data_IF_727783025630
#
_entry.id   IF_727783025630
#
_cell.length_a   1.000
_cell.length_b   1.000
_cell.length_c   1.000
_cell.angle_alpha   90.00
_cell.angle_beta   90.00
_cell.angle_gamma   90.00
#
_symmetry.space_group_name_H-M   'P 1'
#
loop_
_entity.id
_entity.type
_entity.pdbx_description
1 polymer ?
#
# COMPACT_ATOMS: atom_id res chain seq x y z
N UNK A 1 14.32 -7.04 6.47
CA UNK A 1 12.76 -6.60 5.91
C UNK A 1 12.73 -7.49 4.27
N UNK A 2 11.18 -7.93 4.12
CA UNK A 2 11.40 -8.38 2.74
C UNK A 2 9.95 -7.91 2.50
N UNK A 3 10.23 -7.37 0.72
CA UNK A 3 8.84 -6.87 0.34
C UNK A 3 8.96 -7.53 -1.08
N UNK A 4 7.54 -8.23 -1.55
CA UNK A 4 7.13 -8.22 -2.57
C UNK A 4 5.87 -7.68 -3.26
N UNK A 5 6.34 -7.29 -4.32
CA UNK A 5 5.42 -6.62 -5.09
C UNK A 5 4.64 -7.61 -6.26
N UNK A 6 2.83 -7.84 -5.54
CA UNK A 6 2.19 -8.46 -6.29
C UNK A 6 1.79 -7.84 -7.57
N UNK A 7 0.94 -6.82 -7.44
CA UNK A 7 0.99 -6.21 -9.09
C UNK A 7 0.14 -5.30 -8.74
N UNK A 8 0.79 -4.18 -9.18
CA UNK A 8 0.27 -2.31 -9.01
C UNK A 8 0.65 -1.84 -7.66
N UNK A 9 -0.56 -1.75 -7.08
CA UNK A 9 -0.31 -0.95 -5.34
C UNK A 9 0.27 -1.90 -4.39
N UNK A 10 0.19 -3.38 -5.10
CA UNK A 10 -0.06 -4.74 -4.15
C UNK A 10 0.77 -5.35 -3.35
N UNK A 11 1.13 -4.83 -2.35
CA UNK A 11 2.84 -5.44 -1.91
C UNK A 11 2.32 -6.58 -1.12
N UNK A 12 3.51 -7.41 -0.62
CA UNK A 12 3.19 -8.37 0.66
C UNK A 12 4.65 -7.79 1.45
N UNK A 13 4.32 -7.41 2.64
CA UNK A 13 5.93 -6.75 3.44
C UNK A 13 5.96 -8.12 4.53
N UNK A 14 7.23 -8.49 5.01
CA UNK A 14 7.79 -9.18 5.78
C UNK A 14 8.20 -8.40 6.53
N UNK A 15 8.39 -8.34 7.80
CA UNK A 15 9.09 -7.50 8.68
C UNK A 15 8.66 -7.67 10.22
N UNK A 16 9.80 -7.38 10.88
CA UNK A 16 9.85 -7.45 12.54
C UNK A 16 8.89 -8.73 12.88
N UNK A 17 8.88 -10.12 12.32
CA UNK A 17 7.84 -11.45 12.14
C UNK A 17 6.89 -11.07 11.71
N UNK A 18 6.57 -10.32 11.55
CA UNK A 18 4.72 -9.64 10.85
C UNK A 18 4.80 -9.95 9.40
N UNK A 19 3.78 -9.89 8.83
CA UNK A 19 3.07 -10.64 7.38
C UNK A 19 2.31 -9.32 7.31
N UNK A 20 2.15 -8.85 6.19
CA UNK A 20 0.83 -7.58 5.65
C UNK A 20 0.80 -7.67 4.47
N UNK A 21 -0.52 -7.71 4.11
CA UNK A 21 -0.70 -7.44 3.09
C UNK A 21 -1.22 -5.71 2.67
N UNK A 22 -0.67 -5.17 2.24
CA UNK A 22 -0.93 -3.63 1.60
C UNK A 22 -1.42 -3.55 0.30
N UNK A 23 -2.80 -3.00 0.06
CA UNK A 23 -3.44 -2.09 -1.08
C UNK A 23 -3.72 -3.64 -1.95
N UNK A 24 -4.55 -4.96 -1.57
CA UNK A 24 -5.01 -6.18 -2.35
C UNK A 24 -6.39 -5.54 -3.27
N UNK A 25 -6.19 -4.45 -3.98
CA UNK A 25 -7.10 -4.22 -4.88
C UNK A 25 -7.23 -5.23 -6.26
N UNK A 26 -8.36 -4.64 -7.03
CA UNK A 26 -8.76 -5.66 -8.25
C UNK A 26 -7.82 -5.96 -9.39
N UNK A 27 -6.44 -5.36 -9.62
CA UNK A 27 -5.86 -5.65 -10.26
C UNK A 27 -4.75 -6.45 -10.17
N UNK A 28 -4.51 -6.91 -8.53
CA UNK A 28 -3.76 -7.77 -7.84
C UNK A 28 -4.49 -9.05 -7.44
N UNK A 29 -5.48 -9.46 -8.02
CA UNK A 29 -6.35 -10.33 -8.08
C UNK A 29 -5.60 -12.05 -7.60
N UNK A 30 -5.48 -12.29 -9.28
CA UNK A 30 -4.66 -13.46 -9.65
C UNK A 30 -3.19 -13.65 -8.50
N UNK A 31 -2.51 -12.71 -8.36
CA UNK A 31 -1.73 -12.66 -7.73
C UNK A 31 -1.49 -13.12 -6.53
N UNK A 32 -2.43 -12.25 -5.34
CA UNK A 32 -2.79 -12.63 -4.34
C UNK A 32 -3.52 -14.05 -4.30
N UNK A 33 -4.03 -14.61 -4.59
CA UNK A 33 -4.78 -16.22 -5.01
C UNK A 33 -3.49 -17.05 -5.07
N UNK A 34 -2.65 -16.72 -5.60
CA UNK A 34 -1.51 -17.18 -6.24
C UNK A 34 -0.29 -17.42 -4.93
N UNK A 35 -0.78 -16.65 -3.59
CA UNK A 35 -0.21 -16.48 -2.69
C UNK A 35 -0.01 -18.16 -1.93
N UNK A 36 -1.57 -18.73 -2.22
CA UNK A 36 -1.76 -20.26 -1.72
C UNK A 36 -2.25 -19.65 -0.15
N UNK A 37 -3.17 -20.65 0.16
CA UNK A 37 -3.98 -20.74 1.27
C UNK A 37 -2.66 -20.69 2.81
N UNK A 38 -1.80 -21.19 2.66
CA UNK A 38 -0.68 -21.23 4.05
C UNK A 38 -0.49 -19.90 4.31
N UNK A 39 0.22 -19.14 2.74
CA UNK A 39 1.13 -17.89 2.82
C UNK A 39 -0.18 -16.93 3.45
N UNK A 40 -1.30 -16.88 3.02
CA UNK A 40 -2.60 -15.97 3.23
C UNK A 40 -2.81 -16.22 4.67
N UNK A 41 -2.70 -17.24 5.14
CA UNK A 41 -3.43 -17.55 6.41
C UNK A 41 -2.45 -17.29 7.90
N UNK A 42 -1.28 -17.43 6.87
CA UNK A 42 -0.01 -16.27 7.81
C UNK A 42 0.15 -14.51 8.31
N UNK A 43 -0.99 -14.01 7.70
CA UNK A 43 -1.50 -12.60 7.42
C UNK A 43 -1.65 -12.04 8.91
N UNK A 44 -0.99 -10.93 9.42
CA UNK A 44 -1.19 -10.01 10.70
C UNK A 44 -1.99 -9.27 10.39
N UNK A 45 -1.92 -8.75 8.82
CA UNK A 45 -3.39 -7.84 8.82
C UNK A 45 -3.23 -7.43 7.38
N UNK A 46 -4.47 -6.76 7.21
CA UNK A 46 -4.25 -5.87 5.86
C UNK A 46 -5.14 -4.31 6.02
N UNK A 47 -3.60 -3.91 5.29
CA UNK A 47 -3.44 -2.55 5.08
C UNK A 47 -4.27 -1.66 3.69
N UNK A 48 -5.13 -0.34 3.86
CA UNK A 48 -5.71 -0.02 2.91
C UNK A 48 -5.23 1.49 2.45
N UNK A 49 -4.52 1.98 2.01
CA UNK A 49 -4.75 3.25 1.77
C UNK A 49 -5.51 4.17 1.67
N UNK A 50 -6.39 4.13 0.55
CA UNK A 50 -7.54 4.36 0.20
C UNK A 50 -8.82 3.13 -0.54
N UNK A 51 -10.20 3.80 -0.78
CA UNK A 51 -10.90 2.87 -1.27
C UNK A 51 -11.08 3.06 -2.51
N UNK A 52 -10.57 3.23 -3.37
CA UNK A 52 -10.14 2.90 -5.42
C UNK A 52 -10.54 1.73 -5.30
N UNK A 53 -11.10 0.73 -6.18
CA UNK A 53 -10.96 -0.66 -6.45
C UNK A 53 -9.97 -1.00 -6.83
N UNK A 54 -8.93 -0.53 -7.56
CA UNK A 54 -7.45 -0.96 -7.45
C UNK A 54 -6.68 -1.02 -6.29
N UNK A 55 -6.64 -0.36 -5.19
CA UNK A 55 -6.31 -0.86 -3.92
C UNK A 55 -7.08 -1.43 -2.69
N UNK A 56 -8.25 -1.27 -3.03
CA UNK A 56 -9.17 -2.49 -2.44
C UNK A 56 -10.22 -3.58 -2.96
N UNK A 57 -10.26 -4.58 -3.42
CA UNK A 57 -11.41 -5.41 -3.93
C UNK A 57 -11.92 -6.10 -2.45
N UNK A 58 -13.53 -5.90 -2.34
CA UNK A 58 -13.70 -6.23 -1.67
C UNK A 58 -14.15 -8.00 -1.75
N UNK A 59 -13.97 -8.39 -2.86
CA UNK A 59 -14.16 -10.07 -2.78
C UNK A 59 -12.50 -10.81 -2.32
N UNK A 60 -11.57 -9.94 -2.68
CA UNK A 60 -10.16 -10.47 -3.00
C UNK A 60 -10.00 -10.11 -1.51
N UNK A 61 -10.55 -8.98 -0.67
CA UNK A 61 -10.04 -8.75 0.77
C UNK A 61 -11.35 -10.27 1.56
N UNK A 62 -12.13 -10.51 1.12
CA UNK A 62 -13.24 -11.16 2.20
C UNK A 62 -12.21 -12.69 2.03
N UNK A 63 -11.65 -13.17 0.68
CA UNK A 63 -10.49 -13.81 0.88
C UNK A 63 -9.66 -14.27 1.22
N UNK A 64 -8.98 -13.04 1.55
CA UNK A 64 -7.86 -13.11 2.38
C UNK A 64 -8.37 -13.18 4.01
N UNK A 65 -9.19 -12.33 4.28
CA UNK A 65 -9.70 -12.62 5.59
C UNK A 65 -10.46 -13.83 6.23
N UNK A 66 -10.96 -14.64 5.25
CA UNK A 66 -11.03 -15.97 5.90
C UNK A 66 -10.38 -17.14 5.70
N UNK A 67 -9.12 -16.78 4.89
CA UNK A 67 -7.78 -17.50 5.45
C UNK A 67 -7.04 -17.19 6.32
N UNK A 68 -7.08 -15.85 6.60
CA UNK A 68 -6.33 -15.18 7.84
C UNK A 68 -7.40 -14.38 9.12
N UNK A 69 -7.90 -15.68 10.00
CA UNK A 69 -9.17 -15.22 10.80
C UNK A 69 -8.78 -13.83 11.53
N UNK A 70 -7.48 -13.91 12.29
CA UNK A 70 -7.51 -13.07 12.92
C UNK A 70 -6.33 -12.00 12.80
N UNK A 71 -6.57 -11.46 11.08
CA UNK A 71 -5.78 -10.72 10.67
C UNK A 71 -6.50 -9.09 10.46
N UNK A 72 -5.63 -8.31 11.55
CA UNK A 72 -6.53 -6.83 11.27
C UNK A 72 -6.50 -6.63 9.71
N UNK A 73 -7.81 -5.34 9.78
CA UNK A 73 -7.77 -4.65 8.80
C UNK A 73 -7.47 -3.00 9.56
N UNK A 74 -6.65 -2.42 8.52
CA UNK A 74 -6.19 -1.55 9.30
C UNK A 74 -6.43 -0.26 7.95
N UNK A 75 -6.89 0.92 8.11
CA UNK A 75 -7.85 1.49 6.78
C UNK A 75 -7.56 2.94 7.06
N UNK A 76 -7.22 3.60 6.22
CA UNK A 76 -7.75 5.26 6.12
C UNK A 76 -9.42 5.49 6.23
N UNK A 77 -9.62 6.31 7.45
CA UNK A 77 -10.97 6.64 7.70
C UNK A 77 -12.10 6.47 6.82
N UNK A 78 -12.38 7.04 5.76
CA UNK A 78 -12.95 6.90 4.98
C UNK A 78 -13.43 5.20 4.58
N UNK A 79 -12.19 4.61 3.94
CA UNK A 79 -12.20 3.49 3.41
C UNK A 79 -12.57 2.30 4.64
N UNK A 80 -12.09 2.82 6.35
CA UNK A 80 -12.12 1.72 7.34
C UNK A 80 -14.28 2.19 7.38
N UNK A 81 -14.46 3.22 7.27
CA UNK A 81 -16.42 3.64 6.81
C UNK A 81 -16.94 2.25 6.23
N UNK A 82 -16.59 2.72 4.99
CA UNK A 82 -16.87 1.78 3.41
C UNK A 82 -17.22 0.26 3.76
N UNK A 83 -15.63 0.17 4.43
CA UNK A 83 -15.76 -1.69 4.57
C UNK A 83 -16.89 -1.94 5.69
N UNK A 84 -17.13 -1.24 6.89
CA UNK A 84 -17.73 -1.72 7.83
C UNK A 84 -19.49 -1.26 7.78
N UNK A 85 -19.53 -0.18 6.63
CA UNK A 85 -21.31 -0.06 6.75
C UNK A 85 -21.73 -0.97 6.25
N UNK A 86 -23.37 -0.98 6.64
CA UNK A 86 -24.32 -2.11 7.18
C UNK A 86 -24.94 -1.76 5.47
N UNK A 87 -24.67 -1.19 4.46
CA UNK A 87 -25.28 -1.73 2.93
C UNK A 87 -24.01 -1.68 2.07
N UNK A 88 -23.13 -1.68 2.65
CA UNK A 88 -21.46 -1.88 1.67
C UNK A 88 -21.88 -3.32 1.18
N UNK A 89 -23.55 -3.71 0.45
CA UNK A 89 -23.50 -4.24 -1.12
C UNK A 89 -22.88 -3.80 -2.07
N UNK A 90 -22.54 -4.22 -3.02
CA UNK A 90 -22.80 -4.17 -4.29
C UNK A 90 -22.74 -2.42 -4.97
N UNK A 91 -21.54 -2.25 -5.81
CA UNK A 91 -21.44 -1.50 -7.21
C UNK A 91 -22.52 -2.24 -8.06
N UNK A 92 -22.94 -3.53 -7.79
CA UNK A 92 -23.56 -4.44 -9.13
C UNK A 92 -25.03 -4.81 -9.05
N UNK A 93 -25.66 -5.31 -9.70
CA UNK A 93 -27.07 -4.78 -9.75
C UNK A 93 -27.17 -6.17 -9.04
N UNK A 94 -27.32 -6.77 -7.93
CA UNK A 94 -28.50 -8.45 -7.35
C UNK A 94 -28.74 -7.87 -5.88
N UNK A 95 -30.31 -8.75 -5.90
CA UNK A 95 -30.56 -8.44 -4.63
C UNK A 95 -29.77 -9.24 -3.29
N UNK A 96 -28.86 -8.64 -2.80
CA UNK A 96 -28.55 -9.60 -2.12
C UNK A 96 -28.55 -8.86 -0.21
N UNK A 97 -28.42 -9.65 0.46
CA UNK A 97 -28.76 -9.34 2.01
C UNK A 97 -27.41 -8.39 2.63
N UNK A 98 -27.49 -7.20 2.34
CA UNK A 98 -25.87 -6.29 2.56
C UNK A 98 -26.62 -6.17 3.89
N UNK A 99 -24.96 -7.19 4.18
CA UNK A 99 -24.00 -6.71 5.62
C UNK A 99 -22.47 -6.05 5.67
N UNK A 100 -22.28 -5.71 6.53
CA UNK A 100 -20.83 -5.55 6.23
C UNK A 100 -19.31 -5.80 5.30
N UNK A 101 -19.19 -5.61 4.75
CA UNK A 101 -17.80 -6.19 3.77
C UNK A 101 -16.76 -7.13 4.88
N UNK A 102 -16.34 -5.80 5.75
CA UNK A 102 -15.75 -6.61 7.18
C UNK A 102 -16.48 -6.33 8.56
N UNK A 103 -16.13 -7.02 9.55
CA UNK A 103 -16.68 -6.73 10.81
C UNK A 103 -15.87 -5.65 11.84
N UNK A 104 -16.90 -4.78 12.32
CA UNK A 104 -16.34 -3.75 12.85
C UNK A 104 -14.92 -3.83 13.69
N UNK A 105 -15.38 -4.82 14.63
CA UNK A 105 -14.25 -5.12 15.66
C UNK A 105 -12.79 -5.42 14.94
N UNK A 106 -12.91 -6.18 13.69
CA UNK A 106 -11.22 -6.32 12.97
C UNK A 106 -10.76 -5.08 12.16
N UNK A 107 -11.70 -4.10 11.84
CA UNK A 107 -11.19 -2.71 11.39
C UNK A 107 -10.73 -1.81 12.45
N UNK A 108 -9.42 -1.13 11.69
CA UNK A 108 -8.61 0.00 12.97
C UNK A 108 -8.62 1.28 11.95
N UNK A 109 -9.50 1.82 12.03
CA UNK A 109 -9.44 3.18 10.91
C UNK A 109 -7.88 4.12 11.61
N UNK A 110 -7.82 4.42 10.72
CA UNK A 110 -6.05 4.97 11.14
C UNK A 110 -5.59 6.41 10.60
N UNK A 111 -5.89 7.40 11.31
CA UNK A 111 -6.04 8.87 10.36
C UNK A 111 -4.67 8.80 10.13
N UNK A 112 -4.10 10.30 9.34
CA UNK A 112 -2.64 10.95 8.99
C UNK A 112 -2.66 11.42 10.60
N UNK A 113 -0.94 10.86 10.80
CA UNK A 113 -0.36 11.17 12.37
C UNK A 113 -1.15 10.35 13.17
N UNK A 114 -1.64 9.44 13.17
CA UNK A 114 -1.75 8.25 13.78
C UNK A 114 -1.05 7.53 13.88
N UNK A 115 -1.13 6.16 14.26
CA UNK A 115 0.22 4.88 14.24
C UNK A 115 -0.59 3.88 14.97
N UNK A 116 -0.53 3.14 14.25
CA UNK A 116 -1.05 1.65 15.29
C UNK A 116 0.57 0.54 15.59
N UNK A 117 0.40 0.48 16.52
CA UNK A 117 1.97 -0.61 17.12
C UNK A 117 1.22 -2.31 17.40
N UNK A 118 1.98 -3.28 16.36
CA UNK A 118 1.92 -4.14 16.60
C UNK A 118 2.37 -4.96 17.83
N UNK A 119 1.91 -5.74 18.46
CA UNK A 119 2.95 -6.38 19.64
C UNK A 119 4.01 -7.03 19.24
N UNK A 120 4.95 -6.99 19.78
CA UNK A 120 6.48 -7.99 19.82
C UNK A 120 5.95 -9.13 19.54
N UNK A 121 6.72 -9.88 18.64
CA UNK A 121 6.82 -11.38 18.01
C UNK A 121 8.16 -12.20 18.24
N UNK A 122 8.39 -12.69 19.27
CA UNK A 122 9.33 -13.49 19.71
C UNK A 122 10.24 -12.41 20.21
N UNK A 123 11.68 -12.55 19.54
CA UNK A 123 12.50 -11.54 19.98
C UNK A 123 12.66 -10.10 19.19
N UNK A 124 11.73 -10.31 18.40
CA UNK A 124 11.48 -8.66 17.52
C UNK A 124 10.55 -7.87 17.78
N UNK A 125 11.57 -6.39 17.40
CA UNK A 125 10.69 -5.16 18.18
C UNK A 125 9.80 -5.10 17.57
N UNK A 126 8.80 -4.02 18.34
CA UNK A 126 7.54 -3.41 18.57
C UNK A 126 7.41 -3.31 16.48
N UNK A 127 6.48 -3.84 15.68
CA UNK A 127 6.17 -2.96 14.67
C UNK A 127 5.12 -1.59 14.74
N UNK A 128 5.70 -0.77 13.73
CA UNK A 128 5.13 0.55 14.16
C UNK A 128 4.44 0.76 13.03
N UNK A 129 3.05 0.99 12.71
CA UNK A 129 2.77 1.40 11.35
C UNK A 129 1.98 3.02 11.56
N UNK A 130 2.62 3.68 10.83
CA UNK A 130 2.03 5.54 10.75
C UNK A 130 1.17 5.69 9.59
N UNK A 131 0.09 5.99 9.57
CA UNK A 131 -0.18 6.94 8.68
C UNK A 131 -0.41 8.23 8.40
N UNK A 132 0.15 8.70 7.23
CA UNK A 132 1.07 9.80 6.74
C UNK A 132 0.10 10.72 5.50
N UNK A 133 0.12 11.80 5.60
CA UNK A 133 -1.26 12.68 4.50
C UNK A 133 -2.02 12.83 4.23
N UNK A 134 -3.24 12.31 4.25
CA UNK A 134 -4.55 12.05 4.26
C UNK A 134 -5.34 12.06 3.65
N UNK A 135 -4.90 12.38 2.17
CA UNK A 135 -5.49 13.25 1.04
C UNK A 135 -5.40 12.25 -0.59
N UNK A 136 -6.02 12.05 -0.92
CA UNK A 136 -5.49 11.47 -2.57
C UNK A 136 -5.23 12.38 -3.17
N UNK A 137 -4.81 12.03 -4.56
CA UNK A 137 -3.93 13.07 -5.20
C UNK A 137 -5.42 13.84 -6.24
N UNK A 138 -5.46 14.83 -6.58
CA UNK A 138 -6.47 15.85 -7.41
C UNK A 138 -6.08 15.12 -9.07
N UNK A 139 -7.40 14.15 -8.69
CA UNK A 139 -7.98 13.64 -10.29
C UNK A 139 -8.41 14.44 -11.33
N UNK A 140 -8.92 15.20 -10.68
CA UNK A 140 -10.07 16.13 -11.74
C UNK A 140 -10.87 17.36 -10.51
N UNK A 141 -10.58 18.53 -10.86
CA UNK A 141 -11.45 19.61 -10.15
C UNK A 141 -13.08 18.86 -9.64
N UNK A 142 -13.96 18.10 -10.62
CA UNK A 142 -15.37 17.73 -10.66
C UNK A 142 -15.34 16.30 -9.74
N UNK A 143 -13.94 15.79 -9.67
CA UNK A 143 -14.36 14.85 -9.35
C UNK A 143 -13.74 14.80 -7.60
N UNK A 144 -14.50 14.61 -6.90
CA UNK A 144 -15.00 14.33 -5.35
C UNK A 144 -13.52 14.09 -4.72
N UNK A 145 -12.15 14.87 -3.95
CA UNK A 145 -11.28 14.60 -3.33
C UNK A 145 -11.40 13.34 -2.16
N UNK A 146 -11.28 12.15 -2.16
CA UNK A 146 -11.66 11.11 -1.65
C UNK A 146 -10.07 11.18 0.03
N UNK A 147 -10.37 10.39 1.04
CA UNK A 147 -9.12 9.98 1.83
C UNK A 147 -8.30 9.20 1.23
N UNK A 148 -6.70 9.72 1.65
CA UNK A 148 -5.96 8.35 1.50
C UNK A 148 -4.82 9.02 2.56
N UNK A 149 -4.28 7.71 3.13
CA UNK A 149 -3.02 7.34 4.34
C UNK A 149 -1.58 7.14 2.94
N UNK A 150 -0.92 7.39 2.96
CA UNK A 150 0.39 6.83 2.97
C UNK A 150 1.18 6.23 4.12
N UNK A 151 1.54 5.19 4.36
CA UNK A 151 2.36 4.72 5.73
C UNK A 151 3.26 4.42 5.54
N UNK A 152 3.52 4.78 6.65
CA UNK A 152 5.15 4.60 7.04
C UNK A 152 5.66 3.17 8.09
N UNK A 153 5.89 2.39 7.64
CA UNK A 153 6.79 1.21 8.69
C UNK A 153 8.02 1.31 8.76
N UNK A 154 8.19 0.64 10.18
CA UNK A 154 9.36 1.07 10.91
C UNK A 154 9.35 -0.03 12.53
N UNK A 155 10.41 -0.55 12.64
CA UNK A 155 10.65 -1.64 13.48
C UNK A 155 12.40 -1.75 14.70
N UNK A 156 12.00 -0.68 15.88
CA UNK A 156 13.84 -0.69 16.21
C UNK A 156 14.53 0.27 15.45
N UNK A 157 15.43 -0.24 15.22
CA UNK A 157 16.47 0.09 14.20
C UNK A 157 16.58 -0.21 12.91
N UNK A 158 15.97 -0.79 12.53
CA UNK A 158 15.04 -1.81 11.10
C UNK A 158 15.05 -0.55 10.06
N UNK A 159 15.13 -0.92 8.99
CA UNK A 159 14.90 -0.58 7.99
C UNK A 159 13.31 0.40 7.46
N UNK A 160 13.28 1.75 7.54
CA UNK A 160 11.92 2.63 7.37
C UNK A 160 11.39 2.02 6.13
N UNK A 161 9.96 2.02 6.04
CA UNK A 161 9.46 1.29 4.56
C UNK A 161 8.57 2.91 4.56
N UNK A 162 8.40 3.47 3.63
CA UNK A 162 7.34 4.60 3.06
C UNK A 162 6.39 3.97 1.79
N UNK A 163 5.32 4.03 1.94
CA UNK A 163 4.43 3.58 0.55
C UNK A 163 3.56 4.75 0.16
N UNK A 164 2.93 5.45 -0.75
CA UNK A 164 2.53 6.67 -0.81
C UNK A 164 1.22 6.49 -0.94
N UNK A 165 0.52 5.31 -1.11
CA UNK A 165 -0.82 5.11 -1.76
C UNK A 165 -0.78 6.00 -3.06
N UNK A 166 -2.03 6.44 -3.25
CA UNK A 166 -2.04 7.29 -4.78
C UNK A 166 -1.85 9.05 -3.99
N UNK A 167 -0.83 9.10 -3.65
CA UNK A 167 -0.45 10.59 -3.51
C UNK A 167 1.06 11.24 -3.53
N UNK A 168 1.89 11.89 -4.35
CA UNK A 168 3.12 12.77 -4.51
C UNK A 168 3.49 13.91 -3.60
N UNK A 169 2.36 13.45 -2.43
CA UNK A 169 2.65 14.53 -1.22
C UNK A 169 3.90 14.49 -0.74
N UNK A 170 5.04 15.25 -0.42
CA UNK A 170 6.31 15.19 0.05
C UNK A 170 6.08 15.32 1.15
N UNK A 171 4.98 14.66 2.37
CA UNK A 171 5.21 14.69 3.74
C UNK A 171 6.37 14.61 4.44
N UNK A 172 6.29 15.21 5.79
CA UNK A 172 7.67 15.53 6.17
C UNK A 172 8.42 14.14 7.32
N UNK A 173 7.03 12.81 7.35
CA UNK A 173 7.49 11.54 7.61
C UNK A 173 7.88 10.94 6.51
N UNK A 174 8.12 11.04 5.54
CA UNK A 174 8.55 10.32 4.23
C UNK A 174 10.80 10.85 4.44
N UNK A 175 10.90 11.60 4.75
CA UNK A 175 12.29 12.18 5.21
C UNK A 175 12.86 11.26 6.16
N UNK A 176 14.23 11.28 5.37
CA UNK A 176 14.95 9.47 6.21
C UNK A 176 14.43 8.62 5.77
N UNK A 177 13.74 8.19 5.04
CA UNK A 177 12.92 6.65 4.64
C UNK A 177 14.62 6.18 3.90
N UNK A 178 14.15 4.38 4.49
CA UNK A 178 15.08 3.98 3.52
C UNK A 178 14.58 3.24 2.14
N UNK A 179 13.30 3.15 2.51
CA UNK A 179 12.75 1.97 1.35
C UNK A 179 11.38 3.23 0.71
N UNK A 180 11.21 3.53 -0.38
CA UNK A 180 9.68 4.09 -0.69
C UNK A 180 9.38 3.41 -2.03
N UNK A 181 8.11 2.87 -1.57
CA UNK A 181 7.34 2.59 -2.78
C UNK A 181 6.21 3.28 -3.36
N UNK A 182 6.61 3.97 -4.32
CA UNK A 182 5.69 5.25 -5.06
C UNK A 182 5.34 5.05 -6.02
N UNK A 183 4.10 5.44 -6.16
CA UNK A 183 3.25 5.83 -7.30
C UNK A 183 3.98 6.24 -8.73
N UNK A 184 4.83 5.31 -9.51
CA UNK A 184 5.44 5.47 -10.79
C UNK A 184 4.93 6.16 -11.81
N UNK A 185 3.43 5.90 -12.16
CA UNK A 185 2.98 6.26 -12.97
C UNK A 185 1.30 6.21 -12.19
N UNK A 186 0.44 7.49 -12.53
CA UNK A 186 -1.27 7.50 -12.12
C UNK A 186 -1.84 8.51 -13.36
N UNK A 187 -3.54 7.79 -13.67
CA UNK A 187 -3.91 8.52 -14.34
C UNK A 187 -4.45 10.28 -13.94
N UNK A 188 -3.69 10.25 -12.77
CA UNK A 188 -3.73 11.68 -11.57
C UNK A 188 -2.49 12.35 -11.54
N UNK A 189 -1.42 11.71 -12.69
CA UNK A 189 0.13 12.03 -12.06
C UNK A 189 0.50 12.50 -13.48
N UNK A 190 1.56 14.03 -13.33
CA UNK A 190 2.23 14.19 -14.31
C UNK A 190 4.12 13.03 -14.06
N UNK A 191 4.32 12.89 -15.58
CA UNK A 191 5.28 12.25 -14.73
C UNK A 191 6.79 13.67 -14.24
N UNK A 192 6.80 14.44 -14.34
CA UNK A 192 7.29 15.82 -13.76
C UNK A 192 7.04 15.94 -12.29
N UNK A 193 5.53 15.65 -12.15
CA UNK A 193 4.96 15.27 -10.25
C UNK A 193 5.57 14.63 -9.87
N UNK A 194 5.85 12.85 -10.23
CA UNK A 194 6.44 12.24 -9.70
C UNK A 194 8.21 12.44 -9.43
N UNK A 195 8.84 13.15 -10.82
CA UNK A 195 10.06 13.11 -10.37
C UNK A 195 10.32 14.24 -9.59
N UNK A 196 9.65 15.37 -9.17
CA UNK A 196 9.80 16.24 -8.38
C UNK A 196 9.77 15.08 -6.90
N UNK A 197 8.38 14.88 -6.57
CA UNK A 197 8.60 13.90 -5.11
C UNK A 197 9.46 13.20 -4.81
N UNK A 198 9.80 12.26 -6.01
CA UNK A 198 11.31 11.93 -5.36
C UNK A 198 12.64 12.48 -5.06
N UNK A 199 12.52 13.15 -5.39
CA UNK A 199 13.61 15.07 -5.18
C UNK A 199 13.61 15.83 -3.68
N UNK A 200 12.19 15.71 -3.62
CA UNK A 200 11.89 16.51 -2.25
C UNK A 200 11.94 15.06 -0.84
N UNK A 201 11.58 13.91 -1.30
CA UNK A 201 11.32 12.78 -0.30
C UNK A 201 13.54 12.73 0.07
N UNK A 202 13.88 11.82 -1.24
CA UNK A 202 15.27 11.49 -1.31
C UNK A 202 15.44 10.48 -0.45
N UNK A 203 14.73 9.11 -0.80
CA UNK A 203 14.84 7.78 -0.28
C UNK A 203 16.16 7.37 -0.81
N UNK A 204 16.69 6.38 0.24
CA UNK A 204 18.09 5.98 -0.64
C UNK A 204 17.36 4.57 -1.86
N UNK A 205 16.26 3.71 -1.65
CA UNK A 205 15.93 3.18 -2.52
C UNK A 205 14.36 3.45 -2.58
N UNK A 206 14.32 3.30 -3.68
CA UNK A 206 12.57 3.64 -4.38
C UNK A 206 12.05 2.95 -5.73
N UNK A 207 11.11 1.97 -4.92
CA UNK A 207 10.59 1.25 -5.84
C UNK A 207 9.08 1.23 -6.54
N UNK A 208 9.03 1.33 -7.50
CA UNK A 208 7.87 1.71 -8.68
C UNK A 208 7.05 0.84 -8.26
N UNK A 209 5.31 1.19 -7.64
CA UNK A 209 4.40 0.56 -7.79
C UNK A 209 3.55 1.58 -8.82
N UNK A 210 1.78 0.90 -8.74
CA UNK A 210 0.60 1.90 -9.60
C UNK A 210 1.37 1.66 -11.15
N UNK A 211 1.66 0.46 -11.57
CA UNK A 211 2.43 0.68 -13.24
C UNK A 211 0.89 -0.60 -13.89
N UNK A 212 0.01 -0.73 -12.89
CA UNK A 212 -0.89 -1.87 -14.07
C UNK A 212 -1.60 -0.93 -15.46
N UNK A 213 -1.73 0.30 -15.07
CA UNK A 213 -2.44 1.42 -15.89
C UNK A 213 -1.82 1.25 -17.20
N UNK A 214 -0.52 1.47 -17.04
CA UNK A 214 0.84 1.68 -18.54
C UNK A 214 0.88 0.40 -19.06
N UNK A 215 1.02 0.08 -20.44
CA UNK A 215 1.19 -1.18 -20.93
C UNK A 215 2.93 -1.28 -21.25
N UNK A 216 3.15 -2.36 -21.56
CA UNK A 216 3.86 -2.74 -21.47
C UNK A 216 5.41 -1.99 -22.44
N UNK A 217 4.46 -0.98 -23.20
CA UNK A 217 5.29 -0.26 -23.90
C UNK A 217 6.11 0.93 -23.29
N UNK A 218 5.04 1.34 -22.55
CA UNK A 218 4.68 2.94 -21.98
C UNK A 218 5.54 2.92 -20.39
N UNK A 219 5.56 1.73 -19.44
CA UNK A 219 5.81 1.79 -18.18
C UNK A 219 7.66 2.13 -18.38
N UNK A 220 8.53 1.26 -19.35
CA UNK A 220 10.00 1.83 -19.17
C UNK A 220 10.14 2.87 -19.65
N UNK A 221 9.36 3.60 -20.12
CA UNK A 221 9.20 5.16 -20.39
C UNK A 221 9.54 5.70 -19.06
N UNK A 222 8.04 5.77 -18.06
CA UNK A 222 8.19 5.94 -16.72
C UNK A 222 9.75 5.86 -16.11
N UNK A 223 10.12 4.52 -16.22
CA UNK A 223 10.64 3.96 -14.95
C UNK A 223 12.43 4.53 -15.60
N UNK A 224 12.53 4.56 -16.56
CA UNK A 224 14.13 5.45 -17.34
C UNK A 224 13.76 6.86 -16.68
N UNK A 225 12.63 7.38 -16.70
CA UNK A 225 12.96 8.62 -16.20
C UNK A 225 13.19 9.33 -14.81
N UNK A 226 12.32 8.39 -14.29
CA UNK A 226 12.67 8.80 -12.46
C UNK A 226 13.95 8.05 -12.46
N UNK A 227 14.01 6.71 -12.83
CA UNK A 227 15.68 6.89 -12.34
C UNK A 227 16.82 7.55 -12.93
N UNK A 228 16.51 8.56 -14.50
CA UNK A 228 18.25 8.90 -14.71
C UNK A 228 17.62 10.51 -13.96
N UNK A 229 16.47 10.86 -13.61
CA UNK A 229 16.74 12.45 -13.39
C UNK A 229 16.18 12.28 -11.14
N UNK A 230 16.32 10.65 -10.78
CA UNK A 230 16.50 10.82 -9.20
C UNK A 230 17.37 11.37 -8.75
N UNK A 231 17.34 12.03 -7.23
CA UNK A 231 18.24 12.86 -6.78
C UNK A 231 19.28 12.06 -6.29
N UNK A 232 20.37 12.89 -6.09
CA UNK A 232 22.03 12.00 -5.60
C UNK A 232 21.37 11.40 -4.64
N UNK A 233 22.24 10.35 -4.16
CA UNK A 233 22.05 9.31 -3.01
C UNK A 233 21.00 8.12 -3.45
N UNK A 234 19.85 8.83 -4.02
CA UNK A 234 18.52 7.52 -4.19
C UNK A 234 18.79 6.67 -5.18
N UNK A 235 18.74 5.63 -5.29
CA UNK A 235 18.88 4.29 -6.07
C UNK A 235 17.32 4.09 -6.46
N UNK A 236 17.02 4.42 -8.11
CA UNK A 236 15.49 3.42 -8.51
C UNK A 236 15.50 2.28 -8.93
N UNK A 237 14.93 1.09 -8.32
CA UNK A 237 15.12 -0.03 -8.39
C UNK A 237 13.83 -0.98 -9.33
N UNK A 238 13.92 -1.33 -10.15
CA UNK A 238 12.47 -2.12 -10.63
C UNK A 238 12.59 -3.15 -10.16
N UNK A 239 11.32 -3.97 -9.69
CA UNK A 239 11.49 -5.48 -9.26
C UNK A 239 11.78 -6.35 -9.95
N UNK A 240 12.56 -7.48 -9.44
CA UNK A 240 12.99 -8.88 -10.30
C UNK A 240 11.66 -9.28 -10.73
N UNK A 241 12.15 -10.41 -11.47
CA UNK A 241 10.96 -11.29 -12.29
C UNK A 241 10.14 -11.91 -10.93
N UNK A 242 10.68 -12.48 -9.86
CA UNK A 242 9.94 -12.61 -8.75
C UNK A 242 8.97 -11.68 -7.32
N UNK A 243 9.18 -10.42 -8.28
CA UNK A 243 8.65 -9.63 -7.54
C UNK A 243 9.29 -9.01 -5.97
N UNK A 244 10.36 -9.75 -5.97
CA UNK A 244 10.91 -10.04 -4.55
C UNK A 244 12.15 -8.86 -4.13
N UNK A 245 12.25 -8.28 -2.96
CA UNK A 245 13.36 -7.10 -2.45
C UNK A 245 13.88 -7.56 -0.78
N UNK A 246 14.52 -7.63 -0.85
CA UNK A 246 15.11 -8.28 0.67
C UNK A 246 16.45 -6.79 0.82
N UNK A 247 15.53 -6.19 1.92
CA UNK A 247 16.51 -4.99 2.50
C UNK A 247 17.26 -5.32 4.02
N UNK A 248 18.24 -5.31 4.22
CA UNK A 248 19.13 -5.95 5.07
C UNK A 248 19.01 -4.55 6.39
N UNK A 249 19.16 -4.95 7.34
CA UNK A 249 20.10 -3.64 8.49
C UNK A 249 20.93 -2.93 7.98
N UNK A 250 21.39 -1.80 8.03
CA UNK A 250 22.41 -1.29 7.26
C UNK A 250 23.40 -0.93 8.58
#
# INVERSE_FOLDING_TARGET
MKIRHLVHSCLLVETAGRRLLVDPGGFSADAVRGLGAEELASLDAVVITHQHPDHVDPDLLGEALAAASDAEVIAEPETARMLTAADASDGGAGEGSGGPLVAQERVIPLAAGEAHRFTPVGDHPSLRLEAVGGRHAIIHPDIPRIGNCGIVLSAGDGPRLGITGDSLEPVPEFHGIDVLAFAVTAPWSKMSETIEFLRAVGPRLALPVHDAVASDLGRPIYLRQVTNLAPEGTEVRDWPEDGVVEIARS
#
